data_IF_976272913380
#
_entry.id   IF_976272913380
#
_cell.length_a   1.000
_cell.length_b   1.000
_cell.length_c   1.000
_cell.angle_alpha   90.00
_cell.angle_beta   90.00
_cell.angle_gamma   90.00
#
_symmetry.space_group_name_H-M   'P 1'
#
loop_
_entity.id
_entity.type
_entity.pdbx_description
1 polymer ?
#
# COMPACT_ATOMS: atom_id res chain seq x y z
N UNK A 1 3.99 23.61 -1.40
CA UNK A 1 3.82 22.19 -1.32
C UNK A 1 4.87 21.90 -0.56
N UNK A 2 4.41 20.33 -0.26
CA UNK A 2 4.79 19.74 0.63
C UNK A 2 5.40 18.57 -0.42
N UNK A 3 6.97 18.63 -0.67
CA UNK A 3 7.60 17.32 -1.42
C UNK A 3 7.60 16.02 -1.07
N UNK A 4 8.02 15.67 0.46
CA UNK A 4 8.23 14.61 1.24
C UNK A 4 7.74 14.71 2.45
N UNK A 5 7.99 13.58 2.93
CA UNK A 5 7.20 13.65 4.25
C UNK A 5 8.90 12.64 5.08
N UNK A 6 9.56 13.10 6.08
CA UNK A 6 10.58 12.35 6.59
C UNK A 6 11.50 12.98 7.77
N UNK A 7 11.99 12.15 8.77
CA UNK A 7 12.26 12.10 9.69
C UNK A 7 11.35 12.13 11.10
N UNK A 8 10.60 13.07 12.05
CA UNK A 8 9.79 12.56 13.00
C UNK A 8 8.41 12.61 12.16
N UNK A 9 8.54 12.59 10.66
CA UNK A 9 7.36 13.21 10.43
C UNK A 9 6.38 12.20 8.77
N UNK A 10 7.69 11.07 9.17
CA UNK A 10 7.75 10.01 8.21
C UNK A 10 6.32 9.05 8.20
N UNK A 11 5.50 9.38 9.38
CA UNK A 11 4.39 8.52 9.62
C UNK A 11 3.67 9.26 9.05
N UNK A 12 3.16 10.33 8.09
CA UNK A 12 2.34 11.24 7.75
C UNK A 12 2.38 10.32 6.33
N UNK A 13 3.72 9.82 5.35
CA UNK A 13 3.33 9.30 4.61
C UNK A 13 2.54 7.89 4.54
N UNK A 14 2.15 7.53 3.36
CA UNK A 14 0.97 6.33 3.58
C UNK A 14 2.29 5.10 3.02
N UNK A 15 3.48 5.50 2.29
CA UNK A 15 4.75 4.42 2.51
C UNK A 15 5.18 4.15 3.79
N UNK A 16 5.08 4.88 4.91
CA UNK A 16 5.08 4.27 6.20
C UNK A 16 4.69 3.25 6.34
N UNK A 17 5.78 2.33 7.59
CA UNK A 17 5.38 0.91 8.13
C UNK A 17 3.73 1.75 9.11
N UNK A 18 3.04 1.30 8.70
CA UNK A 18 1.67 1.44 9.59
C UNK A 18 0.94 0.45 9.34
N UNK A 19 0.53 -0.65 9.60
CA UNK A 19 -0.33 -1.81 9.56
C UNK A 19 -1.66 -0.83 9.62
N UNK A 20 -2.22 -1.48 8.13
CA UNK A 20 -3.28 -0.73 8.07
C UNK A 20 -4.64 -2.31 7.58
N UNK A 21 -5.59 -2.16 8.16
CA UNK A 21 -6.60 -3.07 8.21
C UNK A 21 -7.38 -2.77 7.03
N UNK A 22 -7.47 -3.68 5.77
CA UNK A 22 -8.53 -3.82 4.71
C UNK A 22 -9.16 -5.12 4.57
N UNK A 23 -10.53 -5.22 4.10
CA UNK A 23 -11.01 -6.62 3.82
C UNK A 23 -10.90 -7.44 4.36
N UNK A 24 -10.37 -7.42 5.23
CA UNK A 24 -10.24 -9.04 6.11
C UNK A 24 -8.25 -9.03 6.54
N UNK A 25 -8.17 -8.25 5.65
CA UNK A 25 -6.20 -8.56 5.60
C UNK A 25 -5.60 -6.93 6.36
N UNK A 26 -4.66 -7.51 6.91
CA UNK A 26 -4.04 -6.22 7.40
C UNK A 26 -2.24 -6.09 6.44
N UNK A 27 -2.41 -5.27 5.95
CA UNK A 27 -1.85 -4.50 4.94
C UNK A 27 -0.23 -3.80 6.03
N UNK A 28 0.72 -3.99 5.11
CA UNK A 28 2.27 -3.48 6.04
C UNK A 28 2.21 -1.75 5.89
N UNK A 29 1.28 -1.43 4.66
CA UNK A 29 1.08 0.53 4.61
C UNK A 29 0.08 0.62 4.34
N UNK A 30 -0.65 1.78 4.62
CA UNK A 30 -1.73 2.69 4.14
C UNK A 30 -1.67 2.55 2.07
N UNK A 31 -0.46 2.55 1.89
CA UNK A 31 -0.71 2.48 0.39
C UNK A 31 -1.02 1.05 -0.28
N UNK A 32 -0.49 -0.09 1.08
CA UNK A 32 -0.71 -1.17 -0.05
C UNK A 32 -2.18 -1.60 0.25
N UNK A 33 -2.86 -1.36 1.35
CA UNK A 33 -4.24 -1.11 1.33
C UNK A 33 -5.01 -0.82 0.35
N UNK A 34 -4.53 0.73 0.02
CA UNK A 34 -5.05 1.67 -0.96
C UNK A 34 -5.02 0.65 -2.58
N UNK A 35 -3.23 -0.19 -2.94
CA UNK A 35 -3.64 -0.43 -3.81
C UNK A 35 -4.79 -1.54 -4.10
N UNK A 36 -4.56 -2.09 -3.21
CA UNK A 36 -5.66 -3.45 -2.78
C UNK A 36 -7.27 -3.09 -3.18
N UNK A 37 -7.27 -2.29 -2.69
CA UNK A 37 -9.08 -1.42 -2.65
C UNK A 37 -9.11 -1.45 -4.43
N UNK A 38 -8.02 -0.71 -5.22
CA UNK A 38 -8.42 -0.66 -6.52
C UNK A 38 -8.88 -1.92 -7.37
N UNK A 39 -9.10 -2.69 -7.23
CA UNK A 39 -9.11 -4.11 -8.00
C UNK A 39 -9.70 -5.32 -7.00
N UNK A 40 -10.30 -6.38 -7.58
CA UNK A 40 -11.44 -7.04 -7.07
C UNK A 40 -10.27 -8.38 -7.69
N UNK A 41 -9.36 -8.07 -8.38
CA UNK A 41 -7.92 -9.30 -9.05
C UNK A 41 -7.41 -10.07 -7.94
N UNK A 42 -7.99 -11.33 -7.16
CA UNK A 42 -7.56 -12.19 -6.10
C UNK A 42 -5.90 -12.28 -6.24
N UNK A 43 -5.36 -12.89 -7.66
CA UNK A 43 -4.00 -12.33 -7.92
C UNK A 43 -3.19 -11.32 -7.89
N UNK A 44 -3.49 -10.19 -8.16
CA UNK A 44 -3.05 -8.72 -7.88
C UNK A 44 -3.38 -8.29 -6.25
N UNK A 45 -4.11 -8.92 -5.85
CA UNK A 45 -4.60 -8.64 -4.53
C UNK A 45 -3.35 -9.46 -3.35
N UNK A 46 -2.98 -10.63 -3.63
CA UNK A 46 -2.58 -11.28 -2.87
C UNK A 46 -0.82 -11.19 -3.55
N UNK A 47 -0.29 -10.24 -4.53
CA UNK A 47 0.73 -9.86 -5.09
C UNK A 47 0.74 -8.73 -4.13
N UNK A 48 0.17 -7.58 -4.13
CA UNK A 48 0.04 -6.45 -3.16
C UNK A 48 0.32 -7.24 -1.70
N UNK A 49 -0.29 -8.05 -1.57
CA UNK A 49 0.17 -8.49 0.35
C UNK A 49 1.37 -9.03 0.19
N UNK A 50 2.24 -9.31 -0.34
CA UNK A 50 2.89 -10.33 -0.02
C UNK A 50 4.23 -9.65 -0.32
N UNK A 51 4.35 -8.46 -0.44
CA UNK A 51 5.13 -7.58 -0.92
C UNK A 51 5.23 -6.68 0.06
N UNK A 52 6.73 -6.38 0.60
CA UNK A 52 6.92 -5.62 1.95
C UNK A 52 7.45 -3.91 0.76
N UNK A 53 7.62 -3.78 -0.11
CA UNK A 53 7.63 -2.66 -0.42
C UNK A 53 6.37 -1.66 -1.27
N UNK A 54 6.10 -0.68 -0.52
CA UNK A 54 4.91 0.20 -1.14
C UNK A 54 4.93 0.71 -2.01
N UNK A 55 6.29 0.74 -2.62
CA UNK A 55 5.98 1.38 -4.35
C UNK A 55 5.80 0.10 -5.25
N UNK A 56 6.31 -0.95 -5.22
CA UNK A 56 5.69 -2.49 -5.67
C UNK A 56 4.65 -2.08 -5.48
N UNK A 57 3.73 -2.21 -4.78
CA UNK A 57 2.29 -2.05 -4.21
C UNK A 57 1.74 -1.48 -4.86
N UNK A 58 1.89 -0.08 -5.10
CA UNK A 58 1.48 0.86 -6.12
C UNK A 58 1.47 0.49 -7.15
N UNK A 59 2.54 0.24 -8.10
CA UNK A 59 2.40 -0.24 -9.40
C UNK A 59 1.69 -1.81 -9.84
N UNK A 60 1.54 -2.82 -9.26
CA UNK A 60 0.66 -3.83 -9.26
C UNK A 60 -0.76 -3.01 -9.39
N UNK A 61 -0.95 -2.57 -7.96
CA UNK A 61 -2.52 -1.64 -8.18
C UNK A 61 -2.89 -1.21 -8.99
N UNK A 62 -1.82 -0.29 -9.87
CA UNK A 62 -2.55 0.41 -11.17
C UNK A 62 -2.21 -0.43 -12.03
N UNK A 63 -1.71 -1.86 -12.76
CA UNK A 63 -1.57 -2.51 -13.61
C UNK A 63 -2.70 -3.26 -13.30
N UNK A 64 -3.07 -3.85 -12.50
CA UNK A 64 -4.29 -4.89 -12.58
C UNK A 64 -5.30 -4.13 -13.22
N UNK A 65 -6.63 -5.11 -12.92
CA UNK A 65 -7.34 -4.59 -13.95
C UNK A 65 -8.66 -4.20 -13.10
#
# INVERSE_FOLDING_TARGET
MIDTFAGEYLFLSNFAPAPTPHRGWLYPTSEHAFAAAKTRDPAAVAAIRNTDDPARAKQIGRAAP
#
